data_IF_389421984387
#
_entry.id   IF_389421984387
#
_cell.length_a   1.000
_cell.length_b   1.000
_cell.length_c   1.000
_cell.angle_alpha   90.00
_cell.angle_beta   90.00
_cell.angle_gamma   90.00
#
_symmetry.space_group_name_H-M   'P 1'
#
loop_
_entity.id
_entity.type
_entity.pdbx_description
1 polymer ?
#
# COMPACT_ATOMS: atom_id res chain seq x y z
N UNK A 1 7.58 9.63 13.58
CA UNK A 1 5.94 9.26 12.80
C UNK A 1 5.68 8.79 14.11
N UNK A 2 3.87 8.88 13.77
CA UNK A 2 3.01 8.63 14.63
C UNK A 2 1.96 7.41 14.13
N UNK A 3 2.34 6.43 14.77
CA UNK A 3 1.78 5.24 14.54
C UNK A 3 0.17 4.70 15.01
N UNK A 4 0.03 5.59 16.03
CA UNK A 4 -1.17 4.69 17.07
C UNK A 4 -2.36 5.54 16.33
N UNK A 5 -3.23 4.55 16.01
CA UNK A 5 -4.60 4.31 15.33
C UNK A 5 -4.29 4.55 13.49
N UNK A 6 -3.28 4.29 13.16
CA UNK A 6 -3.37 4.58 11.76
C UNK A 6 -3.64 2.99 11.03
N UNK A 7 -4.62 3.49 10.10
CA UNK A 7 -5.42 2.25 9.22
C UNK A 7 -4.17 1.73 8.07
N UNK A 8 -3.72 2.89 7.13
CA UNK A 8 -2.85 2.65 6.28
C UNK A 8 -1.21 3.52 6.84
N UNK A 9 -0.58 3.63 5.63
CA UNK A 9 1.14 3.61 5.87
C UNK A 9 1.12 3.67 4.53
N UNK A 10 1.75 5.06 3.79
CA UNK A 10 2.59 4.91 2.86
C UNK A 10 4.54 5.04 2.74
N UNK A 11 4.89 4.21 2.72
CA UNK A 11 6.30 4.33 2.51
C UNK A 11 7.13 5.18 0.92
N UNK A 12 7.60 6.23 0.84
CA UNK A 12 7.88 7.05 -0.11
C UNK A 12 9.55 6.81 -0.26
N UNK A 13 9.73 6.31 -1.42
CA UNK A 13 11.41 6.70 -1.90
C UNK A 13 11.28 7.40 -3.07
N UNK A 14 12.98 8.02 -3.35
CA UNK A 14 12.75 7.95 -4.67
C UNK A 14 13.35 7.21 -5.57
N UNK A 15 12.87 6.70 -6.80
CA UNK A 15 13.53 6.17 -7.93
C UNK A 15 15.38 6.22 -8.17
N UNK A 16 15.40 7.54 -8.08
CA UNK A 16 17.02 8.35 -8.38
C UNK A 16 17.69 8.21 -7.48
N UNK A 17 17.51 7.43 -6.30
CA UNK A 17 18.34 7.88 -4.75
C UNK A 17 18.36 6.42 -4.42
N UNK A 18 19.27 5.01 -4.22
CA UNK A 18 19.22 3.68 -3.92
C UNK A 18 19.14 4.15 -1.97
N UNK A 19 19.97 5.13 -1.73
CA UNK A 19 20.14 5.40 -0.10
C UNK A 19 18.47 5.30 0.41
N UNK A 20 17.28 6.13 -0.51
CA UNK A 20 16.35 6.42 0.14
C UNK A 20 15.63 4.91 -0.23
N UNK A 21 16.28 4.28 -1.10
CA UNK A 21 14.89 2.89 -1.27
C UNK A 21 15.80 2.12 -0.19
N UNK A 22 17.11 1.80 0.72
CA UNK A 22 17.59 1.39 1.57
C UNK A 22 16.89 1.78 3.13
N UNK A 23 16.11 3.22 3.32
CA UNK A 23 15.50 3.60 4.50
C UNK A 23 14.24 3.34 4.08
N UNK A 24 13.39 3.31 3.18
CA UNK A 24 12.41 2.79 2.91
C UNK A 24 12.07 1.21 3.30
N UNK A 25 13.07 0.31 2.85
CA UNK A 25 12.74 -1.08 3.72
C UNK A 25 13.00 -1.13 4.93
N UNK A 26 14.19 -0.11 5.72
CA UNK A 26 13.74 -0.01 7.15
C UNK A 26 12.32 0.53 7.82
N UNK A 27 11.95 1.13 7.15
CA UNK A 27 10.71 2.35 7.79
C UNK A 27 9.83 1.24 7.43
N UNK A 28 9.52 0.31 6.09
CA UNK A 28 8.98 -0.92 6.49
C UNK A 28 8.61 -2.04 7.68
N UNK A 29 10.16 -2.58 7.91
CA UNK A 29 10.46 -3.31 8.78
C UNK A 29 9.88 -3.01 10.29
N UNK A 30 9.86 -1.20 10.49
CA UNK A 30 9.50 -0.39 11.63
C UNK A 30 8.06 -0.07 11.83
N UNK A 31 7.13 -0.50 10.69
CA UNK A 31 5.82 -0.11 10.53
C UNK A 31 5.55 -1.68 10.74
N UNK A 32 6.08 -2.76 10.29
CA UNK A 32 5.51 -4.30 10.86
C UNK A 32 5.86 -4.27 12.07
N UNK A 33 7.00 -4.06 12.75
CA UNK A 33 7.43 -4.31 14.01
C UNK A 33 6.24 -4.11 15.18
N UNK A 34 6.03 -2.38 14.65
CA UNK A 34 5.39 -1.64 15.48
C UNK A 34 3.86 -1.45 15.43
N UNK A 35 3.64 -1.43 14.16
CA UNK A 35 2.32 -1.56 13.81
C UNK A 35 1.32 -2.36 14.24
N UNK A 36 -0.07 -2.25 13.88
CA UNK A 36 -0.91 -3.39 14.10
C UNK A 36 -0.98 -4.16 12.94
N UNK A 37 -1.48 -5.70 13.09
CA UNK A 37 -1.23 -6.67 12.14
C UNK A 37 -2.42 -6.15 10.65
N UNK A 38 -3.35 -4.81 11.22
CA UNK A 38 -4.23 -4.74 10.37
C UNK A 38 -3.55 -3.05 9.73
N UNK A 39 -2.57 -3.16 9.91
CA UNK A 39 -1.88 -1.63 9.29
C UNK A 39 -1.80 -2.15 7.22
N UNK A 40 -2.48 -1.30 6.89
CA UNK A 40 -2.64 -1.73 5.39
C UNK A 40 -0.88 -0.79 5.14
N UNK A 41 0.28 -1.37 4.25
CA UNK A 41 1.15 -0.62 4.15
C UNK A 41 1.98 -0.47 2.23
N UNK A 42 1.83 0.87 1.94
CA UNK A 42 1.96 0.49 0.48
C UNK A 42 3.64 1.74 0.23
N UNK A 43 4.05 0.97 -0.48
CA UNK A 43 5.80 1.38 -1.03
C UNK A 43 5.40 1.91 -2.23
N UNK A 44 5.59 3.47 -2.41
CA UNK A 44 5.89 4.14 -3.37
C UNK A 44 6.80 4.82 -4.28
N UNK A 45 7.29 4.83 -5.40
CA UNK A 45 8.45 5.31 -5.64
C UNK A 45 8.39 6.32 -6.42
N UNK A 46 8.79 7.59 -5.68
CA UNK A 46 8.46 9.01 -6.27
C UNK A 46 9.38 9.27 -7.40
N UNK A 47 9.23 10.04 -7.82
CA UNK A 47 9.67 10.81 -8.98
C UNK A 47 10.15 10.03 -10.50
N UNK A 48 9.16 8.81 -10.51
CA UNK A 48 8.82 8.55 -11.88
C UNK A 48 9.56 9.07 -13.43
N UNK A 49 9.24 10.13 -13.30
CA UNK A 49 9.72 11.43 -14.19
C UNK A 49 11.30 11.72 -14.65
N UNK A 50 12.19 10.81 -14.01
CA UNK A 50 13.12 10.84 -13.86
C UNK A 50 13.98 9.54 -14.03
N UNK A 51 13.31 8.95 -15.28
CA UNK A 51 14.21 7.85 -15.92
C UNK A 51 15.65 7.58 -16.16
N UNK A 52 15.96 8.34 -16.81
CA UNK A 52 17.34 8.79 -17.14
C UNK A 52 18.26 8.29 -15.96
N UNK A 53 18.00 9.18 -14.31
CA UNK A 53 18.65 8.71 -13.28
C UNK A 53 17.93 7.74 -12.62
N UNK A 54 17.31 7.18 -13.07
CA UNK A 54 17.06 5.70 -12.32
C UNK A 54 18.16 4.98 -11.20
N UNK A 55 18.12 5.00 -10.12
CA UNK A 55 19.02 4.38 -9.53
C UNK A 55 18.55 2.78 -9.15
N UNK A 56 17.08 2.88 -8.42
CA UNK A 56 16.36 1.88 -8.34
C UNK A 56 15.48 1.32 -9.65
N UNK A 57 15.63 -0.22 -9.56
CA UNK A 57 15.13 -0.69 -10.81
C UNK A 57 13.65 -1.24 -10.04
N UNK A 58 12.71 -1.19 -11.26
CA UNK A 58 11.00 -1.51 -10.40
C UNK A 58 11.22 -2.76 -10.23
N UNK A 59 11.89 -3.75 -11.03
CA UNK A 59 11.53 -5.06 -10.50
C UNK A 59 12.34 -5.91 -9.07
N UNK A 60 13.29 -4.83 -8.76
CA UNK A 60 13.55 -5.14 -7.43
C UNK A 60 12.92 -4.38 -6.28
N UNK A 61 12.29 -2.86 -6.73
CA UNK A 61 10.62 -2.51 -5.71
C UNK A 61 10.15 -2.99 -5.69
N UNK A 62 9.21 -4.12 -7.01
CA UNK A 62 7.88 -4.69 -6.52
C UNK A 62 8.16 -6.25 -6.24
N UNK A 63 9.74 -6.93 -6.27
CA UNK A 63 9.75 -8.08 -5.73
C UNK A 63 9.71 -8.18 -4.02
N UNK A 64 10.75 -7.32 -3.85
CA UNK A 64 10.43 -6.43 -2.07
C UNK A 64 9.21 -6.36 -1.70
N UNK A 65 8.25 -5.17 -2.45
CA UNK A 65 6.93 -5.20 -1.98
C UNK A 65 6.32 -6.74 -1.99
N UNK A 66 5.94 -7.32 -2.97
CA UNK A 66 5.73 -8.69 -3.23
C UNK A 66 5.77 -9.69 -1.79
N UNK A 67 7.59 -9.90 -1.39
CA UNK A 67 7.59 -10.85 -0.66
C UNK A 67 7.63 -9.78 0.85
N UNK A 68 7.02 -8.75 1.39
CA UNK A 68 6.58 -8.24 2.42
C UNK A 68 5.33 -7.72 2.57
N UNK A 69 4.69 -8.15 1.20
CA UNK A 69 2.87 -8.12 0.98
C UNK A 69 3.06 -6.82 1.32
N UNK A 70 3.19 -5.75 0.55
CA UNK A 70 3.30 -4.84 0.49
C UNK A 70 2.49 -3.90 -0.68
N UNK A 71 1.68 -3.11 -0.98
CA UNK A 71 1.23 -2.34 -2.13
C UNK A 71 2.43 -1.31 -2.62
N UNK A 72 2.97 -2.06 -3.99
CA UNK A 72 3.86 -1.08 -4.65
C UNK A 72 3.20 -0.44 -5.97
N UNK A 73 3.63 0.79 -6.10
CA UNK A 73 2.92 1.74 -6.98
C UNK A 73 4.21 3.09 -7.38
N UNK A 74 4.70 3.18 -8.92
CA UNK A 74 5.55 4.51 -9.02
C UNK A 74 5.09 5.47 -8.93
N UNK A 75 5.12 6.72 -8.41
CA UNK A 75 4.35 7.69 -8.30
C UNK A 75 5.30 9.29 -8.75
N UNK A 76 4.67 10.36 -9.81
CA UNK A 76 5.34 11.34 -9.57
C UNK A 76 4.76 12.82 -9.25
N UNK A 77 4.85 12.91 -8.16
CA UNK A 77 4.64 14.13 -7.70
C UNK A 77 4.70 15.63 -8.81
N UNK A 78 5.57 14.89 -9.81
CA UNK A 78 6.28 16.57 -10.65
C UNK A 78 4.61 16.32 -11.73
N UNK A 79 4.95 15.16 -12.44
CA UNK A 79 3.90 14.91 -13.74
C UNK A 79 2.27 14.38 -12.91
N UNK A 80 2.11 14.90 -11.56
CA UNK A 80 1.15 14.31 -10.71
C UNK A 80 0.62 12.94 -11.49
N UNK A 81 1.78 11.67 -11.67
CA UNK A 81 1.27 10.43 -12.64
C UNK A 81 1.46 9.48 -10.80
N UNK A 82 0.10 8.71 -10.81
CA UNK A 82 -0.21 7.70 -9.82
C UNK A 82 -0.08 8.20 -8.55
N UNK A 83 -0.41 9.85 -8.68
CA UNK A 83 -0.17 10.31 -7.15
C UNK A 83 -1.76 9.90 -6.41
N UNK A 84 -3.50 9.91 -7.45
CA UNK A 84 -4.74 9.57 -6.74
C UNK A 84 -4.57 8.58 -6.58
N UNK A 85 -4.19 7.65 -7.71
CA UNK A 85 -4.44 5.86 -7.97
C UNK A 85 -3.56 5.13 -6.89
N UNK A 86 -2.79 5.98 -6.02
CA UNK A 86 -2.26 5.03 -4.84
C UNK A 86 -2.93 4.92 -3.56
N UNK A 87 -3.50 6.33 -3.28
CA UNK A 87 -4.29 6.82 -2.49
C UNK A 87 -5.96 6.09 -2.52
N UNK A 88 -6.00 5.88 -3.47
CA UNK A 88 -7.79 5.20 -3.93
C UNK A 88 -7.46 3.92 -3.58
N UNK A 89 -6.07 3.14 -3.86
CA UNK A 89 -5.65 1.65 -4.18
C UNK A 89 -5.91 1.39 -2.29
N UNK A 90 -4.93 2.66 -1.37
CA UNK A 90 -4.79 2.60 0.19
C UNK A 90 -6.33 2.30 0.43
N UNK A 91 -7.17 3.21 0.19
CA UNK A 91 -8.09 3.84 0.79
C UNK A 91 -9.46 2.77 0.81
N UNK A 92 -9.60 2.03 -0.49
CA UNK A 92 -10.11 0.88 -0.79
C UNK A 92 -10.04 -0.29 -0.30
N UNK A 93 -8.27 -0.56 0.13
CA UNK A 93 -7.57 -1.94 0.80
C UNK A 93 -7.42 -1.83 2.12
N UNK A 94 -7.90 -0.71 2.99
CA UNK A 94 -8.13 -0.31 4.38
C UNK A 94 -9.47 -0.13 4.53
N UNK A 95 -10.45 0.00 3.45
CA UNK A 95 -12.25 -0.45 4.03
C UNK A 95 -12.17 -1.59 3.52
N UNK A 96 -11.75 -2.26 2.74
CA UNK A 96 -12.11 -4.15 2.83
C UNK A 96 -11.21 -4.97 4.37
N UNK A 97 -10.32 -4.72 4.52
CA UNK A 97 -9.99 -4.84 5.51
C UNK A 97 -10.48 -4.85 7.04
N UNK A 98 -11.09 -3.27 7.23
CA UNK A 98 -12.15 -2.62 7.88
C UNK A 98 -12.99 -3.72 7.89
N UNK A 99 -13.83 -4.01 6.99
CA UNK A 99 -15.25 -4.59 6.52
C UNK A 99 -14.55 -6.12 6.94
N UNK A 100 -13.59 -6.70 6.76
CA UNK A 100 -13.57 -8.17 7.16
C UNK A 100 -13.51 -8.25 7.93
N UNK A 101 -12.97 -7.28 9.11
CA UNK A 101 -13.13 -7.59 10.48
C UNK A 101 -14.36 -6.93 11.18
N UNK A 102 -14.82 -6.17 10.75
CA UNK A 102 -16.26 -5.57 11.01
C UNK A 102 -17.12 -6.71 11.20
N UNK A 103 -16.92 -7.38 9.42
CA UNK A 103 -17.64 -8.85 9.14
C UNK A 103 -17.47 -10.31 10.24
N UNK A 104 -16.63 -10.41 10.41
CA UNK A 104 -15.56 -11.35 11.47
C UNK A 104 -16.15 -11.29 12.85
N UNK A 105 -15.80 -9.97 13.57
CA UNK A 105 -16.77 -9.83 14.78
C UNK A 105 -18.21 -9.85 14.53
N UNK A 106 -19.09 -9.53 13.65
CA UNK A 106 -20.46 -9.70 13.62
C UNK A 106 -21.38 -11.16 13.26
N UNK A 107 -20.54 -11.90 12.50
CA UNK A 107 -21.06 -13.32 12.17
C UNK A 107 -20.85 -14.55 12.70
N UNK A 108 -21.66 -14.98 13.66
CA UNK A 108 -22.18 -16.64 13.78
C UNK A 108 -23.19 -16.66 12.23
N UNK A 109 -23.12 -16.18 11.28
CA UNK A 109 -24.05 -16.18 10.16
C UNK A 109 -22.97 -16.90 8.90
N UNK A 110 -23.69 -17.83 8.01
CA UNK A 110 -23.37 -18.70 7.10
C UNK A 110 -22.89 -17.86 5.94
N UNK A 111 -21.52 -18.70 5.66
CA UNK A 111 -20.59 -17.84 4.51
C UNK A 111 -21.51 -17.43 3.15
N UNK A 112 -22.42 -18.03 3.11
CA UNK A 112 -23.31 -17.54 1.78
C UNK A 112 -23.50 -15.99 1.50
N UNK A 113 -23.48 -15.09 2.16
CA UNK A 113 -23.97 -13.80 2.17
C UNK A 113 -22.53 -12.98 1.86
N UNK A 114 -21.57 -13.68 1.53
CA UNK A 114 -20.37 -12.59 1.35
C UNK A 114 -20.08 -11.87 -0.11
N UNK A 115 -20.47 -12.79 -1.06
CA UNK A 115 -20.68 -12.80 -2.35
C UNK A 115 -21.74 -11.85 -2.65
N UNK A 116 -22.80 -11.70 -2.14
CA UNK A 116 -23.30 -10.84 -2.29
C UNK A 116 -23.42 -9.23 -2.53
N UNK A 117 -22.44 -9.03 -1.73
CA UNK A 117 -22.00 -7.79 -1.13
C UNK A 117 -20.89 -6.83 -1.51
N UNK A 118 -19.86 -7.62 -1.92
CA UNK A 118 -18.30 -7.56 -2.44
C UNK A 118 -18.15 -7.69 -4.33
N UNK A 119 -19.36 -7.53 -5.16
CA UNK A 119 -19.49 -7.01 -5.94
C UNK A 119 -19.06 -5.28 -6.46
N UNK A 120 -18.11 -5.03 -6.79
CA UNK A 120 -17.89 -3.56 -7.10
C UNK A 120 -19.37 -2.40 -7.34
N UNK A 121 -19.51 -1.45 -7.28
CA UNK A 121 -20.30 -0.63 -7.53
C UNK A 121 -20.61 -0.32 -9.33
N UNK A 122 -19.25 -0.69 -9.44
CA UNK A 122 -19.26 -0.31 -11.01
C UNK A 122 -18.58 -1.47 -11.75
N UNK A 123 -19.66 -2.31 -12.09
CA UNK A 123 -19.37 -2.85 -13.67
C UNK A 123 -20.42 -2.10 -14.40
N UNK A 124 -19.70 -1.90 -15.95
CA UNK A 124 -20.80 -1.26 -16.94
C UNK A 124 -21.71 -1.98 -17.29
#
# INVERSE_FOLDING_TARGET
MYYRGAAAAIVVYDISNQASFTRAKKWVQELQAQGNQNTVVALAGNKADLLEAREVQIEEAKTYAQENGLFFMETSAKTATNVNDIFYEIGESTFYCLLGCWFLDRKSLSRSAVHHYLAPPFAP
#
